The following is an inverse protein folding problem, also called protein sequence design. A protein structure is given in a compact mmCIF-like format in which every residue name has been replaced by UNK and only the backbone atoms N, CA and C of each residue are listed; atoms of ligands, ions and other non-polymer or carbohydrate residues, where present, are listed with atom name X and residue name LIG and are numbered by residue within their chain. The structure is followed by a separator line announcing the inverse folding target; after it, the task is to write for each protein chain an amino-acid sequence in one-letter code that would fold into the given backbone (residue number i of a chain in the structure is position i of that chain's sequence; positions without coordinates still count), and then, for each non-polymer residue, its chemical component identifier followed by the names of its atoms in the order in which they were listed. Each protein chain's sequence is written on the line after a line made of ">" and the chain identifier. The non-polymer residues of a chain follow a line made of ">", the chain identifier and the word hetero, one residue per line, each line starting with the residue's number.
data_IF_366337058865
#
_entry.id   IF_366337058865
#
_cell.length_a   1.000
_cell.length_b   1.000
_cell.length_c   1.000
_cell.angle_alpha   90.00
_cell.angle_beta   90.00
_cell.angle_gamma   90.00
#
_symmetry.space_group_name_H-M   'P 1'
#
loop_
_entity.id
_entity.type
_entity.pdbx_description
1 polymer ?
#
# COMPACT_ATOMS: atom_id res chain seq x y z
N UNK A 1 2.03 -9.77 4.94
CA UNK A 1 0.92 -10.03 5.77
C UNK A 1 0.23 -10.43 5.72
N UNK A 2 -0.89 -10.87 7.10
CA UNK A 2 -2.17 -11.79 7.41
C UNK A 2 -2.62 -10.22 8.16
N UNK A 3 -3.81 -9.78 8.02
CA UNK A 3 -4.69 -9.09 8.30
C UNK A 3 -5.76 -9.60 8.45
N UNK A 4 -6.86 -9.28 9.09
CA UNK A 4 -8.37 -8.96 9.39
C UNK A 4 -8.80 -8.02 8.00
N UNK A 5 -9.98 -7.95 7.46
CA UNK A 5 -11.11 -7.44 6.96
C UNK A 5 -11.72 -6.43 8.04
N UNK A 6 -10.36 -5.42 8.39
CA UNK A 6 -11.03 -4.18 9.33
C UNK A 6 -10.25 -2.74 9.16
N UNK A 7 -10.87 -1.64 8.99
CA UNK A 7 -10.40 -0.34 8.30
C UNK A 7 -9.69 -0.26 7.39
N UNK A 8 -8.29 0.50 7.56
CA UNK A 8 -7.58 0.39 6.22
C UNK A 8 -7.17 -0.80 5.64
N UNK A 9 -7.20 -1.87 6.35
CA UNK A 9 -6.67 -3.37 5.43
C UNK A 9 -6.69 -3.44 3.86
N UNK A 10 -7.97 -3.69 3.96
CA UNK A 10 -8.38 -4.11 2.83
C UNK A 10 -8.30 -2.70 1.49
N UNK A 11 -7.61 -1.67 1.76
CA UNK A 11 -6.94 -0.68 1.17
C UNK A 11 -5.89 -0.73 0.60
N UNK A 12 -5.35 -1.51 1.81
CA UNK A 12 -3.48 -1.42 1.83
C UNK A 12 -3.15 -2.56 1.42
N UNK A 13 -3.46 -4.08 1.81
CA UNK A 13 -2.96 -5.23 1.34
C UNK A 13 -3.38 -5.50 0.18
N UNK A 14 -2.98 -6.01 -1.56
CA UNK A 14 -2.90 -6.09 -2.17
C UNK A 14 -2.92 -8.32 -2.27
N UNK A 15 -4.00 -8.62 -2.35
CA UNK A 15 -4.20 -10.39 -2.48
C UNK A 15 -2.92 -10.96 -2.91
N UNK A 16 -2.04 -11.69 -2.26
CA UNK A 16 -1.07 -12.57 -2.90
C UNK A 16 0.10 -12.33 -3.69
N UNK A 17 0.29 -10.55 -3.32
CA UNK A 17 1.04 -9.48 -3.50
C UNK A 17 1.77 -8.92 -2.12
N UNK A 18 0.90 -8.06 -1.58
CA UNK A 18 1.81 -6.86 -0.04
C UNK A 18 1.60 -8.14 0.91
N UNK A 19 0.15 -9.33 0.82
CA UNK A 19 -0.18 -9.93 1.41
C UNK A 19 -1.84 -10.49 1.75
N UNK A 20 -2.42 -11.02 2.55
CA UNK A 20 -3.48 -11.78 2.68
C UNK A 20 -4.27 -11.32 3.58
N UNK A 21 -5.69 -10.80 3.66
CA UNK A 21 -6.89 -10.53 3.98
C UNK A 21 -7.82 -12.06 4.40
N UNK A 22 -8.12 -11.79 6.39
CA UNK A 22 -8.89 -13.16 6.63
C UNK A 22 -9.76 -12.77 7.43
N UNK A 23 -10.94 -13.26 7.31
CA UNK A 23 -12.26 -12.74 8.29
C UNK A 23 -11.86 -13.95 9.51
N UNK A 24 -11.81 -14.94 9.22
CA UNK A 24 -11.50 -16.31 10.36
C UNK A 24 -9.68 -16.72 10.57
N UNK A 25 -10.02 -16.96 12.12
CA UNK A 25 -8.39 -17.66 12.73
C UNK A 25 -8.28 -18.99 11.17
N UNK A 26 -9.14 -19.87 11.24
CA UNK A 26 -8.69 -20.83 10.25
C UNK A 26 -8.36 -20.17 8.83
N UNK A 27 -9.15 -19.41 8.05
CA UNK A 27 -8.67 -18.78 6.64
C UNK A 27 -7.58 -18.10 6.91
N UNK A 28 -6.82 -17.44 7.86
CA UNK A 28 -5.69 -16.85 8.41
C UNK A 28 -4.35 -17.97 8.78
N UNK A 29 -4.56 -18.71 9.31
CA UNK A 29 -4.05 -20.29 8.82
C UNK A 29 -3.49 -20.98 7.77
N UNK A 30 -4.85 -21.01 7.28
CA UNK A 30 -5.20 -21.13 5.46
C UNK A 30 -3.84 -20.72 4.69
N UNK A 31 -3.56 -19.37 5.22
CA UNK A 31 -3.30 -18.37 4.29
C UNK A 31 -1.58 -18.41 4.78
N UNK A 32 -1.29 -18.83 5.34
CA UNK A 32 0.54 -19.06 5.90
C UNK A 32 1.35 -19.41 4.98
N UNK A 33 1.03 -20.71 4.45
CA UNK A 33 1.95 -21.12 3.40
C UNK A 33 2.17 -20.44 1.88
N UNK A 34 1.03 -19.72 1.43
CA UNK A 34 1.15 -19.15 0.38
C UNK A 34 1.58 -17.46 0.57
N UNK A 35 1.48 -17.01 1.41
CA UNK A 35 2.24 -15.99 2.76
C UNK A 35 3.82 -16.30 2.32
N UNK A 36 3.99 -17.55 2.73
CA UNK A 36 5.45 -17.72 2.86
C UNK A 36 6.21 -17.65 1.55
N UNK A 37 5.37 -17.45 0.38
CA UNK A 37 6.13 -18.12 -0.99
C UNK A 37 6.12 -16.71 -1.80
N UNK A 38 5.24 -15.62 -0.85
CA UNK A 38 5.36 -14.18 -1.39
C UNK A 38 6.89 -13.84 -1.90
N UNK A 39 6.89 -13.21 -3.20
CA UNK A 39 8.34 -12.37 -3.71
C UNK A 39 8.62 -10.86 -2.57
N UNK A 40 9.32 -11.12 -1.63
CA UNK A 40 10.00 -10.05 -1.06
C UNK A 40 10.12 -8.75 -1.75
N UNK A 41 10.48 -8.70 -3.46
CA UNK A 41 11.25 -7.73 -4.06
C UNK A 41 10.09 -6.85 -4.66
N UNK A 42 9.08 -7.89 -5.14
CA UNK A 42 7.19 -6.95 -5.61
C UNK A 42 6.72 -5.98 -4.21
N UNK A 43 7.00 -6.87 -3.05
CA UNK A 43 5.86 -6.42 -1.82
C UNK A 43 6.88 -4.76 -2.35
N UNK A 44 8.11 -4.76 -1.90
CA UNK A 44 8.54 -4.07 -1.71
C UNK A 44 8.82 -3.04 -2.98
N UNK A 45 8.19 -3.25 -4.20
CA UNK A 45 8.62 -2.57 -5.20
C UNK A 45 6.78 -1.58 -4.81
N UNK A 46 5.83 -2.32 -4.59
CA UNK A 46 4.50 -2.11 -4.55
C UNK A 46 4.52 -1.11 -3.42
N UNK A 47 5.11 -0.96 -2.24
CA UNK A 47 5.68 -0.30 -1.10
C UNK A 47 5.93 1.13 -1.49
N UNK A 48 7.37 1.23 -2.42
CA UNK A 48 8.06 2.28 -2.89
C UNK A 48 6.71 3.01 -3.93
N UNK A 49 5.93 1.82 -4.28
CA UNK A 49 4.82 2.82 -5.88
C UNK A 49 4.13 3.45 -4.76
N UNK A 50 3.41 3.22 -3.80
CA UNK A 50 2.10 3.50 -3.48
C UNK A 50 2.37 4.39 -1.72
N UNK A 51 3.40 4.04 -1.05
CA UNK A 51 3.66 4.60 0.17
C UNK A 51 4.95 4.97 0.84
N UNK A 52 5.51 5.20 0.05
CA UNK A 52 6.98 5.78 -0.12
C UNK A 52 6.75 7.02 0.67
N UNK A 53 8.01 7.72 1.66
CA UNK A 53 7.72 8.74 2.00
C UNK A 53 7.52 10.19 0.93
N UNK A 54 8.16 9.80 0.13
CA UNK A 54 8.52 10.91 -0.77
C UNK A 54 7.35 11.27 -1.99
N UNK A 55 6.42 9.82 -2.16
CA UNK A 55 5.58 10.47 -3.17
C UNK A 55 4.55 10.97 -2.05
N UNK A 56 4.37 10.30 -0.92
CA UNK A 56 3.34 10.98 -0.26
C UNK A 56 3.24 12.45 0.38
N UNK A 57 4.73 13.03 0.61
CA UNK A 57 4.51 14.24 0.99
C UNK A 57 4.88 15.02 -0.40
N UNK A 58 5.20 14.34 -1.53
CA UNK A 58 4.74 15.35 -2.59
C UNK A 58 3.56 15.75 -2.82
N UNK A 59 2.49 14.33 -2.43
CA UNK A 59 1.15 14.95 -2.93
C UNK A 59 0.40 15.70 -1.50
N UNK A 60 0.92 15.61 -0.32
CA UNK A 60 0.65 16.96 0.68
C UNK A 60 0.98 17.83 -0.19
N UNK A 61 2.05 18.62 -0.32
CA UNK A 61 2.47 19.70 -0.90
C UNK A 61 1.60 19.88 -2.31
N UNK A 62 1.15 18.93 -3.07
CA UNK A 62 0.63 19.56 -4.35
C UNK A 62 -0.78 19.80 -4.06
N UNK A 63 -1.33 19.11 -2.83
CA UNK A 63 -2.68 19.08 -2.37
C UNK A 63 -2.32 20.90 -1.83
N UNK A 64 -1.41 20.87 -1.06
CA UNK A 64 -1.53 22.24 -0.53
C UNK A 64 -1.42 23.71 -1.41
N UNK A 65 -0.52 23.40 -2.44
CA UNK A 65 -0.19 24.26 -3.39
C UNK A 65 -2.11 24.48 -4.20
N UNK A 66 -2.52 23.42 -4.48
CA UNK A 66 -3.71 23.91 -4.84
C UNK A 66 -5.01 24.53 -3.93
N UNK A 67 -4.26 24.34 -2.90
CA UNK A 67 -5.30 25.02 -1.85
C UNK A 67 -5.24 26.44 -2.08
N UNK A 68 -3.65 27.04 -1.92
CA UNK A 68 -3.15 28.48 -1.84
C UNK A 68 -3.35 28.86 -2.94
N UNK A 69 -3.48 28.57 -4.06
CA UNK A 69 -3.62 28.70 -5.92
C UNK A 69 -1.99 29.19 -6.34
N UNK A 70 -1.30 28.24 -5.83
CA UNK A 70 0.00 28.32 -6.57
C UNK A 70 -0.36 27.03 -7.84
N UNK A 71 0.32 27.20 -8.85
CA UNK A 71 0.07 26.03 -9.70
C UNK A 71 1.35 25.42 -9.86
N UNK A 72 0.40 23.84 -9.41
CA UNK A 72 1.07 23.14 -9.37
C UNK A 72 2.67 22.95 -10.17
N UNK A 73 4.08 22.78 -10.42
CA UNK A 73 4.61 22.66 -10.48
C UNK A 73 4.96 20.69 -10.96
N UNK A 74 4.51 20.58 -11.52
CA UNK A 74 4.11 19.07 -12.03
C UNK A 74 5.61 18.80 -12.70
N UNK A 75 6.90 18.55 -12.60
CA UNK A 75 7.40 18.32 -13.31
C UNK A 75 7.85 16.94 -13.95
N UNK A 76 8.00 16.84 -15.37
CA UNK A 76 8.27 15.79 -16.04
C UNK A 76 9.10 14.81 -15.56
N UNK A 77 9.39 13.78 -15.52
CA UNK A 77 10.42 12.64 -15.85
C UNK A 77 10.28 11.29 -15.26
#
# INVERSE_FOLDING_TARGET
>A
VIGWSCGALPEIIDQGVTGFIADTMDSAVAAVPDLLQLDRRKVRAVFEKRFSARRMAGDYLAAYAGLIGVPSTAKAS
#
